data_IF_618288419568
#
_entry.id   IF_618288419568
#
_cell.length_a   1.000
_cell.length_b   1.000
_cell.length_c   1.000
_cell.angle_alpha   90.00
_cell.angle_beta   90.00
_cell.angle_gamma   90.00
#
_symmetry.space_group_name_H-M   'P 1'
#
loop_
_entity.id
_entity.type
_entity.pdbx_description
1 polymer ?
#
# COMPACT_ATOMS: atom_id res chain seq x y z
N UNK A 1 -5.58 -4.82 -9.02
CA UNK A 1 -6.03 -3.27 -8.87
C UNK A 1 -5.69 -2.23 -10.46
N UNK A 2 -6.00 -1.20 -9.88
CA UNK A 2 -4.91 -0.47 -10.63
C UNK A 2 -3.90 0.12 -9.76
N UNK A 3 -2.41 0.53 -10.80
CA UNK A 3 -1.65 0.80 -9.74
C UNK A 3 -2.14 2.41 -8.74
N UNK A 4 -3.10 3.05 -9.35
CA UNK A 4 -3.63 4.14 -8.63
C UNK A 4 -3.95 4.09 -7.67
N UNK A 5 -5.26 2.67 -7.56
CA UNK A 5 -5.73 2.58 -6.55
C UNK A 5 -4.84 2.29 -5.41
N UNK A 6 -4.16 1.35 -5.90
CA UNK A 6 -3.09 0.86 -4.88
C UNK A 6 -2.40 1.56 -4.26
N UNK A 7 -1.69 2.66 -4.67
CA UNK A 7 -1.22 4.09 -3.84
C UNK A 7 -2.34 4.27 -2.74
N UNK A 8 -3.48 4.86 -3.60
CA UNK A 8 -4.07 5.26 -2.58
C UNK A 8 -4.42 4.44 -1.12
N UNK A 9 -4.89 3.35 -1.76
CA UNK A 9 -4.75 2.52 -0.43
C UNK A 9 -3.73 2.59 0.76
N UNK A 10 -2.77 2.43 0.17
CA UNK A 10 -1.51 2.31 0.38
C UNK A 10 -1.38 3.63 1.59
N UNK A 11 -1.23 5.09 1.12
CA UNK A 11 -1.38 6.21 1.44
C UNK A 11 -2.13 6.41 2.86
N UNK A 12 -3.41 5.63 2.80
CA UNK A 12 -4.55 5.66 3.79
C UNK A 12 -4.16 4.47 5.11
N UNK A 13 -3.50 3.78 4.26
CA UNK A 13 -3.18 2.32 5.71
C UNK A 13 -2.24 3.26 6.38
N UNK A 14 -1.22 3.51 5.64
CA UNK A 14 0.08 4.16 6.35
C UNK A 14 -0.42 5.49 7.21
N UNK A 15 -1.30 6.31 6.97
CA UNK A 15 -2.13 7.64 7.65
C UNK A 15 -2.82 7.08 9.06
N UNK A 16 -3.63 6.17 8.66
CA UNK A 16 -4.48 5.43 9.39
C UNK A 16 -3.86 4.50 10.69
N UNK A 17 -2.33 4.02 10.29
CA UNK A 17 -1.56 3.34 11.59
C UNK A 17 -0.62 4.26 11.63
N UNK A 18 -0.24 5.39 11.37
CA UNK A 18 0.17 6.36 12.13
C UNK A 18 -0.42 6.65 13.49
N UNK A 19 -1.61 7.45 12.77
CA UNK A 19 -2.71 7.84 13.75
C UNK A 19 -3.43 6.72 15.65
N UNK A 20 -3.15 5.52 14.76
CA UNK A 20 -3.49 4.14 16.00
C UNK A 20 -2.33 4.29 16.37
N UNK A 21 -1.19 4.21 15.96
CA UNK A 21 0.07 4.59 16.91
C UNK A 21 0.44 5.23 18.05
N UNK A 22 -0.36 6.28 17.53
CA UNK A 22 0.07 7.72 18.80
C UNK A 22 -1.28 7.03 19.75
N UNK A 23 -2.27 6.95 19.07
CA UNK A 23 -3.33 6.38 20.70
C UNK A 23 -3.07 4.93 21.10
N UNK A 24 -2.42 4.13 20.47
CA UNK A 24 -1.40 3.15 21.22
C UNK A 24 -0.70 3.06 22.56
N UNK A 25 0.61 4.18 21.90
CA UNK A 25 1.55 4.51 22.72
C UNK A 25 0.87 5.74 23.90
N UNK A 26 -0.15 5.93 23.91
CA UNK A 26 -1.84 6.01 25.12
C UNK A 26 -1.90 5.18 25.65
N UNK A 27 -1.99 4.16 25.35
CA UNK A 27 -2.78 3.05 26.33
C UNK A 27 -3.94 2.57 25.66
N UNK A 28 -4.07 3.13 24.36
CA UNK A 28 -5.59 2.70 23.85
C UNK A 28 -5.40 1.15 23.28
N UNK A 29 -5.71 0.30 23.53
CA UNK A 29 -5.79 -1.20 23.16
C UNK A 29 -6.73 -1.44 22.15
N UNK A 30 -7.47 -0.92 21.71
CA UNK A 30 -8.37 -0.85 20.26
C UNK A 30 -7.37 -0.66 19.41
N UNK A 31 -7.19 0.37 19.75
CA UNK A 31 -5.96 1.02 18.34
C UNK A 31 -4.59 0.39 18.20
N UNK A 32 -4.06 -0.56 19.57
CA UNK A 32 -2.71 -1.27 19.32
C UNK A 32 -3.41 -2.37 18.15
N UNK A 33 -4.80 -3.11 18.53
CA UNK A 33 -5.24 -4.34 17.74
C UNK A 33 -5.28 -3.57 16.14
N UNK A 34 -6.02 -2.37 16.12
CA UNK A 34 -6.34 -1.92 14.32
C UNK A 34 -4.85 -1.31 13.89
N UNK A 35 -3.41 -1.11 14.15
CA UNK A 35 -2.14 -1.07 14.04
C UNK A 35 -1.66 -2.53 13.37
N UNK A 36 -2.25 -3.65 14.22
CA UNK A 36 -1.72 -4.51 13.78
C UNK A 36 -2.76 -5.21 12.30
N UNK A 37 -3.93 -5.24 12.60
CA UNK A 37 -4.56 -5.33 11.28
C UNK A 37 -4.29 -4.59 9.90
N UNK A 38 -4.40 -3.36 10.23
CA UNK A 38 -4.06 -2.45 8.87
C UNK A 38 -2.52 -2.62 9.07
N UNK A 39 -1.54 -3.27 9.38
CA UNK A 39 -0.17 -3.89 8.70
C UNK A 39 -0.04 -4.95 8.09
N UNK A 40 -0.87 -5.97 8.90
CA UNK A 40 -0.99 -7.23 7.69
C UNK A 40 -1.63 -6.62 6.72
N UNK A 41 -2.54 -5.74 6.41
CA UNK A 41 -3.62 -5.59 5.43
C UNK A 41 -1.80 -4.74 4.46
N UNK A 42 -1.18 -3.76 4.88
CA UNK A 42 -0.52 -2.92 4.60
C UNK A 42 0.56 -4.28 3.90
N UNK A 43 1.03 -4.93 4.60
CA UNK A 43 2.15 -5.82 3.85
C UNK A 43 0.84 -6.85 2.43
N UNK A 44 0.01 -6.96 2.59
CA UNK A 44 -1.04 -7.37 1.22
C UNK A 44 -0.59 -6.90 0.29
N UNK A 45 -1.26 -5.54 0.42
CA UNK A 45 -1.30 -4.26 -0.37
C UNK A 45 -0.01 -4.09 -1.55
N UNK A 46 1.05 -3.94 -0.17
CA UNK A 46 2.71 -3.62 -0.65
C UNK A 46 2.97 -4.58 -1.92
N UNK A 47 2.87 -5.68 -2.19
CA UNK A 47 3.23 -6.49 -2.47
C UNK A 47 2.42 -6.80 -3.54
N UNK A 48 1.03 -6.46 -3.60
CA UNK A 48 0.48 -5.99 -4.97
C UNK A 48 0.98 -4.69 -5.93
N UNK A 49 0.96 -3.90 -4.89
CA UNK A 49 1.84 -2.34 -5.64
C UNK A 49 3.13 -3.20 -6.68
N UNK A 50 4.11 -3.55 -6.19
CA UNK A 50 5.40 -4.44 -6.54
C UNK A 50 5.19 -5.08 -7.74
N UNK A 51 4.32 -5.90 -7.71
CA UNK A 51 3.83 -6.60 -8.88
C UNK A 51 3.19 -5.53 -10.22
N UNK A 52 2.40 -4.80 -9.38
CA UNK A 52 1.81 -3.49 -10.83
C UNK A 52 2.77 -3.10 -11.75
N UNK A 53 3.70 -1.99 -10.31
CA UNK A 53 4.60 -1.69 -11.08
C UNK A 53 5.62 -1.76 -12.28
N UNK A 54 6.10 -3.36 -11.80
CA UNK A 54 6.62 -4.33 -12.49
C UNK A 54 6.25 -4.24 -13.68
N UNK A 55 4.77 -5.09 -13.67
CA UNK A 55 4.19 -5.29 -14.74
C UNK A 55 3.98 -3.86 -15.81
N UNK A 56 3.70 -2.68 -15.14
CA UNK A 56 3.64 -1.59 -15.97
C UNK A 56 4.65 -0.78 -16.72
N UNK A 57 5.54 -0.99 -16.28
CA UNK A 57 7.34 -1.05 -16.84
C UNK A 57 7.56 -2.22 -17.95
N UNK A 58 6.79 -3.16 -17.84
CA UNK A 58 7.36 -4.25 -18.44
C UNK A 58 6.49 -3.73 -19.92
N UNK A 59 4.52 -3.37 -20.06
CA UNK A 59 4.20 -2.24 -20.87
C UNK A 59 4.49 -1.35 -21.63
N UNK A 60 4.78 -0.62 -20.56
CA UNK A 60 5.72 0.70 -21.04
C UNK A 60 6.85 0.28 -22.30
N UNK A 61 8.05 -0.85 -21.72
CA UNK A 61 8.99 -0.87 -22.78
C UNK A 61 8.32 -1.73 -23.89
N UNK A 62 7.09 -2.19 -24.19
CA UNK A 62 6.89 -2.85 -25.42
C UNK A 62 6.26 -1.86 -26.37
N UNK A 63 5.10 -0.68 -25.56
CA UNK A 63 4.95 0.36 -26.27
C UNK A 63 6.08 0.88 -26.80
N UNK A 64 7.26 1.32 -26.14
CA UNK A 64 8.25 2.34 -26.54
C UNK A 64 8.75 0.93 -27.78
N UNK A 65 8.85 -0.17 -27.76
CA UNK A 65 9.12 -0.69 -28.55
C UNK A 65 8.90 -0.66 -29.91
N UNK A 66 7.44 -1.16 -30.16
CA UNK A 66 6.21 -0.34 -31.21
C UNK A 66 6.52 0.33 -31.87
N UNK A 67 7.17 1.48 -31.31
CA UNK A 67 6.72 2.95 -32.13
C UNK A 67 8.46 3.12 -32.83
N UNK A 68 9.02 2.45 -32.50
CA UNK A 68 10.20 1.82 -33.11
C UNK A 68 10.39 1.32 -34.64
#
# INVERSE_FOLDING_TARGET
MKLEETIQIMQKLISDITKDLEKGSLGNKTAVQRVRVNSILFGKISKMYRKETLDSEKQLAKRIKKRK
#
